data_IF_095180242917
#
_entry.id   IF_095180242917
#
_cell.length_a   1.000
_cell.length_b   1.000
_cell.length_c   1.000
_cell.angle_alpha   90.00
_cell.angle_beta   90.00
_cell.angle_gamma   90.00
#
_symmetry.space_group_name_H-M   'P 1'
#
loop_
_entity.id
_entity.type
_entity.pdbx_description
1 polymer ?
#
# COMPACT_ATOMS: atom_id res chain seq x y z
N UNK A 1 3.58 4.18 15.97
CA UNK A 1 2.14 5.18 14.90
C UNK A 1 2.32 6.36 15.41
N UNK A 2 2.57 6.70 17.18
CA UNK A 2 2.80 7.98 17.70
C UNK A 2 4.15 8.57 16.96
N UNK A 3 5.41 7.83 17.11
CA UNK A 3 6.31 7.97 17.30
C UNK A 3 6.69 8.65 15.93
N UNK A 4 6.29 8.08 14.30
CA UNK A 4 6.28 8.80 13.25
C UNK A 4 5.49 10.15 13.22
N UNK A 5 4.54 10.36 14.03
CA UNK A 5 4.15 11.64 14.03
C UNK A 5 4.72 12.86 14.71
N UNK A 6 5.48 12.11 16.12
CA UNK A 6 6.12 12.73 16.83
C UNK A 6 7.53 13.30 16.31
N UNK A 7 7.98 12.54 15.27
CA UNK A 7 9.11 12.65 14.53
C UNK A 7 8.82 13.21 13.15
N UNK A 8 7.50 14.17 13.32
CA UNK A 8 7.08 15.23 11.70
C UNK A 8 7.28 14.06 10.69
N UNK A 9 7.65 13.00 10.80
CA UNK A 9 7.72 12.31 9.38
C UNK A 9 6.02 12.63 8.33
N UNK A 10 5.06 12.45 8.72
CA UNK A 10 3.74 13.01 8.84
C UNK A 10 3.46 14.18 10.16
N UNK A 11 2.67 15.32 9.40
CA UNK A 11 2.41 15.96 9.92
C UNK A 11 1.08 15.93 10.44
N UNK A 12 0.80 15.89 12.13
CA UNK A 12 0.12 15.62 12.79
C UNK A 12 -0.87 16.72 12.76
N UNK A 13 -0.61 17.82 12.19
CA UNK A 13 -1.95 18.71 12.07
C UNK A 13 -2.81 18.67 10.92
N UNK A 14 -2.90 17.68 9.98
CA UNK A 14 -3.17 17.55 8.84
C UNK A 14 -2.74 15.57 8.74
N UNK A 15 -3.03 15.09 9.90
CA UNK A 15 -3.24 13.46 10.01
C UNK A 15 -3.76 13.08 11.09
N UNK A 16 -5.33 12.24 10.50
CA UNK A 16 -6.02 11.88 11.55
C UNK A 16 -5.53 10.31 11.82
N UNK A 17 -5.28 9.95 13.06
CA UNK A 17 -5.07 8.36 13.06
C UNK A 17 -6.40 7.58 13.60
N UNK A 18 -6.73 6.68 13.10
CA UNK A 18 -7.37 6.07 13.32
C UNK A 18 -7.52 3.98 13.70
N UNK A 19 -8.06 3.37 13.95
CA UNK A 19 -8.05 1.84 13.85
C UNK A 19 -9.58 1.18 12.90
N UNK A 20 -8.81 1.01 12.29
CA UNK A 20 -10.16 -0.22 11.20
C UNK A 20 -9.87 -1.31 11.64
N UNK A 21 -11.64 -1.63 12.52
CA UNK A 21 -11.96 -2.92 13.27
C UNK A 21 -12.10 -4.10 12.44
N UNK A 22 -12.11 -3.83 10.94
CA UNK A 22 -11.96 -5.32 10.13
C UNK A 22 -10.87 -6.11 10.50
N UNK A 23 -11.61 -7.33 10.31
CA UNK A 23 -10.24 -8.86 10.34
C UNK A 23 -9.59 -8.51 9.03
N UNK A 24 -8.10 -8.60 9.00
CA UNK A 24 -7.55 -8.82 8.03
C UNK A 24 -7.50 -10.43 7.27
N UNK A 25 -7.73 -10.39 6.07
CA UNK A 25 -7.86 -11.66 5.40
C UNK A 25 -6.50 -12.31 4.64
N UNK A 26 -5.88 -11.23 4.04
CA UNK A 26 -4.54 -11.63 3.58
C UNK A 26 -4.89 -11.84 2.01
N UNK A 27 -6.01 -11.27 1.52
CA UNK A 27 -6.70 -11.90 0.45
C UNK A 27 -6.35 -10.80 -0.73
N UNK A 28 -5.67 -10.37 -0.65
CA UNK A 28 -4.95 -9.40 -1.88
C UNK A 28 -6.00 -8.38 -2.74
N UNK A 29 -6.05 -8.83 -4.31
CA UNK A 29 -6.61 -7.88 -5.26
C UNK A 29 -8.68 -8.34 -4.90
N UNK A 30 -8.64 -8.69 -3.72
CA UNK A 30 -9.95 -9.34 -3.48
C UNK A 30 -10.44 -8.28 -2.41
N UNK A 31 -9.84 -8.69 -1.55
CA UNK A 31 -9.96 -7.87 -0.17
C UNK A 31 -9.44 -6.04 -0.24
N UNK A 32 -8.26 -5.99 -0.82
CA UNK A 32 -8.01 -4.38 -1.42
C UNK A 32 -9.61 -3.34 -1.79
N UNK A 33 -10.51 -4.33 -2.33
CA UNK A 33 -11.12 -4.04 -2.90
C UNK A 33 -12.55 -3.05 -1.45
N UNK A 34 -12.33 -4.39 -0.48
CA UNK A 34 -13.38 -4.29 0.60
C UNK A 34 -12.42 -2.46 1.16
N UNK A 35 -11.33 -2.92 1.43
CA UNK A 35 -10.64 -1.97 1.87
C UNK A 35 -10.77 -0.42 1.07
N UNK A 36 -10.54 -0.38 0.49
CA UNK A 36 -11.13 0.75 -0.77
C UNK A 36 -12.57 1.21 -0.25
N UNK A 37 -13.35 0.43 -0.32
CA UNK A 37 -14.80 0.52 -0.76
C UNK A 37 -15.20 1.20 1.34
N UNK A 38 -14.88 0.65 1.83
CA UNK A 38 -14.83 1.22 3.63
C UNK A 38 -14.25 2.53 3.97
N UNK A 39 -12.88 2.91 3.30
CA UNK A 39 -12.21 4.38 3.42
C UNK A 39 -13.64 5.02 2.50
N UNK A 40 -13.96 4.97 1.36
CA UNK A 40 -15.03 5.36 0.43
C UNK A 40 -16.04 6.08 1.40
N UNK A 41 -16.82 4.61 2.35
CA UNK A 41 -17.91 4.79 3.50
C UNK A 41 -17.35 5.98 4.32
N UNK A 42 -16.87 5.89 4.52
CA UNK A 42 -15.57 6.61 6.05
C UNK A 42 -15.35 8.24 5.13
N UNK A 43 -15.98 8.65 4.08
CA UNK A 43 -15.76 9.82 3.27
C UNK A 43 -14.81 10.14 2.72
N UNK A 44 -13.36 9.27 2.73
CA UNK A 44 -11.97 8.91 1.88
C UNK A 44 -12.60 9.30 -0.04
N UNK A 45 -12.16 10.81 0.33
CA UNK A 45 -11.95 10.74 -1.29
C UNK A 45 -10.75 10.19 -2.17
N UNK A 46 -9.39 10.29 -2.10
CA UNK A 46 -8.70 9.48 -2.38
C UNK A 46 -7.83 8.41 -1.84
N UNK A 47 -7.88 7.05 -2.41
CA UNK A 47 -7.44 5.80 -1.82
C UNK A 47 -5.49 5.40 -2.18
N UNK A 48 -5.08 5.32 -1.49
CA UNK A 48 -3.35 5.23 -1.95
C UNK A 48 -3.39 3.91 -2.04
N UNK A 49 -2.84 3.25 -3.15
CA UNK A 49 -2.41 2.04 -3.23
C UNK A 49 -1.37 1.67 -3.71
N UNK A 50 -0.44 0.63 -3.17
CA UNK A 50 1.10 0.51 -3.63
C UNK A 50 1.06 -0.68 -4.19
N UNK A 51 2.14 -1.62 -4.03
CA UNK A 51 2.57 -3.18 -4.82
C UNK A 51 1.97 -3.79 -3.25
N UNK A 52 1.18 -4.95 -4.15
CA UNK A 52 0.91 -6.06 -3.51
C UNK A 52 -0.06 -5.81 -2.18
N UNK A 53 -0.80 -5.14 -2.90
CA UNK A 53 -2.04 -4.70 -1.21
C UNK A 53 -2.47 -5.53 -0.79
N UNK A 54 -3.05 -6.17 0.74
CA UNK A 54 -3.28 -7.39 1.31
C UNK A 54 -2.85 -8.61 0.77
N UNK A 55 -1.80 -8.29 0.12
CA UNK A 55 -0.62 -9.91 -0.19
C UNK A 55 -0.16 -10.20 1.31
N UNK A 56 0.14 -11.82 1.07
CA UNK A 56 1.13 -12.44 1.58
C UNK A 56 2.21 -13.41 1.11
N UNK A 57 3.08 -14.02 1.30
CA UNK A 57 3.80 -15.51 0.78
C UNK A 57 2.87 -16.48 0.74
N UNK A 58 3.20 -17.45 0.08
CA UNK A 58 2.33 -18.48 -0.09
C UNK A 58 3.02 -18.98 1.23
N UNK A 59 2.55 -20.14 2.17
CA UNK A 59 2.35 -20.61 3.22
C UNK A 59 3.54 -21.89 2.68
N UNK A 60 3.46 -22.42 1.65
CA UNK A 60 3.94 -23.72 1.08
C UNK A 60 5.04 -23.38 0.08
N UNK A 61 5.02 -22.29 -0.92
CA UNK A 61 6.04 -22.17 -1.98
C UNK A 61 6.81 -20.77 -1.61
N UNK A 62 6.51 -19.83 -0.46
CA UNK A 62 7.10 -19.12 -0.06
C UNK A 62 7.32 -17.72 -1.42
N UNK A 63 6.38 -17.95 -2.14
CA UNK A 63 6.24 -16.68 -3.39
C UNK A 63 5.28 -16.08 -3.05
N UNK A 64 5.22 -14.92 -3.43
CA UNK A 64 4.02 -14.14 -3.38
C UNK A 64 2.44 -14.99 -4.05
N UNK A 65 1.68 -14.87 -3.18
CA UNK A 65 0.24 -15.20 -2.99
C UNK A 65 -0.27 -14.88 -4.53
N UNK A 66 -0.11 -13.62 -4.74
CA UNK A 66 -0.88 -12.16 -5.85
C UNK A 66 0.21 -12.04 -6.33
N UNK A 67 0.09 -11.88 -8.02
CA UNK A 67 0.76 -11.15 -8.81
C UNK A 67 0.80 -9.41 -8.27
N UNK A 68 1.88 -8.59 -8.17
CA UNK A 68 2.13 -7.73 -7.11
C UNK A 68 2.06 -6.53 -7.62
N UNK A 69 1.18 -6.54 -9.19
CA UNK A 69 0.71 -5.21 -9.34
C UNK A 69 -0.88 -5.23 -9.65
N UNK A 70 -1.28 -6.88 -9.33
CA UNK A 70 -3.40 -6.60 -9.45
C UNK A 70 -3.50 -5.97 -8.57
N UNK A 71 -3.65 -6.29 -7.35
CA UNK A 71 -4.72 -5.17 -6.74
C UNK A 71 -4.54 -3.62 -6.97
N UNK A 72 -3.78 -3.00 -7.55
CA UNK A 72 -4.15 -1.56 -7.96
C UNK A 72 -4.39 -1.63 -9.52
N UNK A 73 -4.67 -2.16 -10.57
CA UNK A 73 -5.55 -2.86 -11.73
C UNK A 73 -6.61 -3.12 -11.24
N UNK A 74 -6.87 -3.76 -10.08
CA UNK A 74 -8.09 -4.62 -10.06
C UNK A 74 -8.86 -3.57 -9.10
N UNK A 75 -8.49 -2.57 -8.69
CA UNK A 75 -9.42 -1.54 -7.79
C UNK A 75 -9.40 0.11 -9.17
N UNK A 76 -8.76 -0.01 -10.02
CA UNK A 76 -8.47 0.78 -11.26
C UNK A 76 -10.13 0.53 -12.17
N UNK A 77 -10.44 -0.50 -12.03
CA UNK A 77 -11.33 -1.55 -12.82
C UNK A 77 -12.94 -1.58 -11.71
N UNK A 78 -12.61 -1.85 -10.64
CA UNK A 78 -13.74 -2.57 -9.62
C UNK A 78 -15.33 -1.55 -9.62
N UNK A 79 -16.00 -2.42 -10.03
CA UNK A 79 -17.05 -1.16 -9.98
C UNK A 79 -17.96 -1.06 -8.80
N UNK A 80 -18.50 0.31 -8.48
CA UNK A 80 -18.80 0.61 -7.25
C UNK A 80 -17.96 1.90 -6.36
N UNK A 81 -16.79 1.92 -7.09
CA UNK A 81 -15.89 3.03 -6.24
C UNK A 81 -16.06 4.71 -6.99
N UNK A 82 -16.90 4.86 -7.12
CA UNK A 82 -17.54 5.55 -7.81
C UNK A 82 -16.99 7.05 -7.18
N UNK A 83 -17.18 7.40 -5.72
CA UNK A 83 -16.70 8.48 -4.85
C UNK A 83 -15.30 8.72 -4.12
N UNK A 84 -14.79 7.82 -5.02
CA UNK A 84 -13.09 7.49 -4.57
C UNK A 84 -12.35 7.94 -5.79
N UNK A 85 -10.94 8.29 -5.52
CA UNK A 85 -10.00 8.44 -6.53
C UNK A 85 -9.17 7.48 -6.43
N UNK A 86 -8.23 6.53 -7.48
CA UNK A 86 -7.86 5.27 -6.69
C UNK A 86 -5.65 6.49 -7.14
N UNK A 87 -5.23 6.84 -6.19
CA UNK A 87 -4.07 7.02 -6.21
C UNK A 87 -2.59 5.77 -5.92
N UNK A 88 -2.52 4.90 -7.37
CA UNK A 88 -1.47 4.09 -7.46
C UNK A 88 0.06 4.63 -7.12
N UNK A 89 0.73 3.98 -6.53
CA UNK A 89 2.16 3.75 -6.52
C UNK A 89 3.06 2.79 -6.98
N UNK A 90 3.90 3.00 -7.70
CA UNK A 90 5.32 1.68 -7.60
C UNK A 90 5.76 1.48 -6.51
N UNK A 91 6.70 0.51 -6.44
CA UNK A 91 7.22 0.32 -5.17
C UNK A 91 8.55 0.99 -4.75
N UNK A 92 8.50 1.64 -3.89
CA UNK A 92 9.54 2.35 -2.97
C UNK A 92 10.38 0.99 -2.40
N UNK A 93 11.75 1.66 -2.46
CA UNK A 93 13.11 1.05 -1.78
C UNK A 93 13.68 2.34 -0.85
N UNK A 94 14.96 1.37 0.12
CA UNK A 94 15.73 2.10 0.26
C UNK A 94 17.08 2.30 -0.58
N UNK A 95 17.29 3.77 -1.38
CA UNK A 95 18.31 3.67 -2.26
C UNK A 95 19.75 4.32 -1.63
N UNK A 96 20.27 3.26 -1.66
CA UNK A 96 21.62 3.60 -0.91
C UNK A 96 22.60 4.60 -1.35
N UNK A 97 21.83 5.15 -2.84
CA UNK A 97 22.88 6.53 -3.28
C UNK A 97 22.68 7.52 -2.31
N UNK A 98 20.92 7.74 -2.36
CA UNK A 98 20.23 9.14 -1.82
C UNK A 98 20.32 8.86 -0.50
N UNK A 99 20.21 7.74 0.41
CA UNK A 99 20.13 7.76 1.75
C UNK A 99 18.93 8.13 2.19
N UNK A 100 17.91 7.48 1.27
CA UNK A 100 16.33 7.67 1.86
C UNK A 100 15.44 6.99 0.46
N UNK A 101 14.16 6.69 1.05
CA UNK A 101 13.46 6.10 0.42
C UNK A 101 13.40 6.84 -1.02
N UNK A 102 12.79 5.83 -2.07
CA UNK A 102 12.64 6.27 -3.42
C UNK A 102 12.05 5.31 -4.02
N UNK A 103 11.43 5.74 -4.94
CA UNK A 103 10.69 4.60 -6.51
C UNK A 103 11.84 3.87 -6.74
N UNK A 104 11.41 2.59 -6.92
CA UNK A 104 12.62 1.17 -7.61
C UNK A 104 12.87 1.30 -8.54
N UNK A 105 13.62 1.10 -9.23
CA UNK A 105 14.41 1.34 -10.44
C UNK A 105 14.67 -0.17 -10.88
N UNK A 106 13.88 -0.48 -11.41
CA UNK A 106 14.91 -2.70 -12.23
C UNK A 106 16.44 -2.16 -12.53
N UNK A 107 16.24 -1.11 -13.48
CA UNK A 107 17.79 -0.70 -14.21
C UNK A 107 19.03 -0.36 -13.55
N UNK A 108 18.64 -0.13 -11.92
CA UNK A 108 19.55 0.04 -10.76
C UNK A 108 19.47 -0.48 -10.04
N UNK A 109 19.40 -1.99 -10.32
CA UNK A 109 18.38 -3.21 -8.86
C UNK A 109 19.61 -2.61 -7.47
N UNK A 110 20.59 -2.94 -8.25
CA UNK A 110 22.26 -2.57 -7.06
C UNK A 110 21.87 -1.55 -6.01
N UNK A 111 21.42 -0.14 -6.87
CA UNK A 111 21.32 0.90 -5.76
C UNK A 111 20.33 0.63 -4.76
N UNK A 112 18.75 0.23 -4.29
CA UNK A 112 18.24 -0.19 -3.85
C UNK A 112 18.42 -1.55 -2.58
N UNK A 113 18.05 -1.71 -1.39
CA UNK A 113 17.99 -2.10 -0.44
C UNK A 113 16.34 -2.32 -0.08
N UNK A 114 16.13 -3.49 -0.50
CA UNK A 114 14.95 -4.10 0.75
C UNK A 114 14.98 -4.74 1.84
N UNK A 115 14.07 -4.23 2.72
CA UNK A 115 14.20 -4.68 4.18
C UNK A 115 12.98 -5.24 4.54
N UNK A 116 12.41 -6.55 4.66
CA UNK A 116 11.66 -7.03 4.81
C UNK A 116 10.95 -7.13 6.78
N UNK A 117 9.96 -7.04 7.22
CA UNK A 117 9.64 -6.80 8.65
C UNK A 117 10.41 -8.66 9.02
#
# INVERSE_FOLDING_TARGET
HAAVLEEQVLDPKSTIVAIFPSPMLYAGPTEVQWHCRARMIAGANFYIVGRDPAGMPHPETKKDLYEPTQGGKVLSMAPGLTSVEIIPFRVAAYNKLKRAMDFYDQKRHGDFDFISG
#
